data_IF_506956420641
#
_entry.id   IF_506956420641
#
_cell.length_a   1.000
_cell.length_b   1.000
_cell.length_c   1.000
_cell.angle_alpha   90.00
_cell.angle_beta   90.00
_cell.angle_gamma   90.00
#
_symmetry.space_group_name_H-M   'P 1'
#
loop_
_entity.id
_entity.type
_entity.pdbx_description
1 polymer ?
#
# COMPACT_ATOMS: atom_id res chain seq x y z
N UNK A 1 -2.39 20.46 -19.78
CA UNK A 1 -3.27 21.50 -18.97
C UNK A 1 -3.23 21.07 -17.52
N UNK A 2 -2.28 21.47 -16.12
CA UNK A 2 -2.01 20.86 -14.98
C UNK A 2 -3.37 21.10 -14.45
N UNK A 3 -4.00 19.92 -14.13
CA UNK A 3 -5.10 19.77 -13.18
C UNK A 3 -4.61 20.24 -12.04
N UNK A 4 -5.62 21.45 -11.30
CA UNK A 4 -5.16 21.88 -10.10
C UNK A 4 -6.08 21.01 -9.21
N UNK A 5 -5.68 19.94 -8.77
CA UNK A 5 -5.82 18.80 -7.86
C UNK A 5 -6.06 19.72 -6.83
N UNK A 6 -7.11 20.44 -5.87
CA UNK A 6 -7.80 20.88 -4.52
C UNK A 6 -7.46 19.84 -3.70
N UNK A 7 -6.31 20.33 -2.72
CA UNK A 7 -5.29 19.86 -1.85
C UNK A 7 -6.42 18.81 -0.65
N UNK A 8 -7.87 19.15 -0.43
CA UNK A 8 -8.64 18.08 0.26
C UNK A 8 -8.44 16.76 -0.53
N UNK A 9 -8.93 16.73 -2.02
CA UNK A 9 -8.89 15.92 -3.18
C UNK A 9 -7.36 15.24 -2.92
N UNK A 10 -5.95 15.78 -2.72
CA UNK A 10 -4.88 15.05 -2.42
C UNK A 10 -5.01 14.18 -1.47
N UNK A 11 -5.43 14.91 -0.34
CA UNK A 11 -4.84 14.43 0.82
C UNK A 11 -5.74 12.89 1.11
N UNK A 12 -7.46 13.28 0.53
CA UNK A 12 -7.69 12.18 0.71
C UNK A 12 -7.37 10.91 -0.15
N UNK A 13 -6.76 11.18 -1.55
CA UNK A 13 -6.69 10.24 -2.31
C UNK A 13 -4.94 9.42 -1.59
N UNK A 14 -4.31 10.34 -0.85
CA UNK A 14 -3.01 9.80 -0.32
C UNK A 14 -3.53 8.66 0.92
N UNK A 15 -4.33 9.46 1.87
CA UNK A 15 -5.02 8.49 2.93
C UNK A 15 -5.83 7.01 2.27
N UNK A 16 -6.36 7.29 1.27
CA UNK A 16 -6.59 6.03 0.74
C UNK A 16 -5.17 4.82 0.31
N UNK A 17 -4.33 5.31 -0.30
CA UNK A 17 -2.86 4.72 -0.81
C UNK A 17 -2.54 4.21 0.60
N UNK A 18 -2.37 4.97 2.13
CA UNK A 18 -1.71 4.70 3.09
C UNK A 18 -2.70 3.64 4.01
N UNK A 19 -4.05 3.34 3.84
CA UNK A 19 -4.69 2.64 4.49
C UNK A 19 -4.24 1.10 4.46
N UNK A 20 -3.92 0.37 5.43
CA UNK A 20 -3.70 -1.34 5.86
C UNK A 20 -4.23 -2.12 5.38
N UNK A 21 -5.45 -1.65 4.35
CA UNK A 21 -6.06 -2.58 3.59
C UNK A 21 -5.20 -2.17 2.38
N UNK A 22 -5.58 -1.00 2.01
CA UNK A 22 -4.61 -0.77 0.37
C UNK A 22 -3.41 -1.24 0.48
N UNK A 23 -2.54 -1.05 1.52
CA UNK A 23 -0.83 -1.84 1.81
C UNK A 23 -1.31 -3.29 2.04
N UNK A 24 -2.26 -3.92 2.37
CA UNK A 24 -2.11 -5.48 2.37
C UNK A 24 -2.49 -5.74 1.34
N UNK A 25 -3.40 -5.35 0.48
CA UNK A 25 -3.80 -5.55 -1.10
C UNK A 25 -2.77 -5.38 -1.80
N UNK A 26 -2.10 -4.68 -1.95
CA UNK A 26 -0.85 -4.19 -2.74
C UNK A 26 0.39 -5.51 -2.37
N UNK A 27 0.66 -5.64 -1.23
CA UNK A 27 1.64 -7.02 -1.01
C UNK A 27 1.17 -8.45 -1.40
N UNK A 28 0.21 -8.42 -1.74
CA UNK A 28 -0.33 -9.72 -2.38
C UNK A 28 -0.39 -9.77 -3.31
N UNK A 29 -0.67 -8.54 -4.20
CA UNK A 29 -0.03 -8.30 -5.58
C UNK A 29 0.68 -9.01 -5.95
N UNK A 30 1.91 -7.72 -5.57
CA UNK A 30 3.66 -8.21 -5.52
C UNK A 30 4.14 -9.61 -5.52
N UNK A 31 3.55 -10.18 -4.74
CA UNK A 31 3.94 -11.29 -3.96
C UNK A 31 4.66 -12.11 -4.42
N UNK A 32 3.84 -12.47 -5.95
CA UNK A 32 4.63 -13.62 -6.55
C UNK A 32 5.69 -13.01 -7.50
N UNK A 33 6.09 -11.93 -7.00
CA UNK A 33 7.69 -11.62 -8.21
C UNK A 33 8.17 -11.51 -7.22
N UNK A 34 7.88 -11.15 -5.63
CA UNK A 34 9.33 -11.10 -4.83
C UNK A 34 10.41 -12.12 -5.02
N UNK A 35 11.65 -11.53 -4.91
CA UNK A 35 12.70 -12.80 -4.67
C UNK A 35 12.35 -13.56 -3.37
N UNK A 36 13.36 -14.43 -2.69
CA UNK A 36 12.75 -15.30 -1.43
C UNK A 36 13.97 -14.09 -0.25
N UNK A 37 14.73 -13.37 -0.61
CA UNK A 37 14.91 -12.02 0.70
C UNK A 37 14.00 -10.80 0.61
N UNK A 38 13.17 -10.49 -0.48
CA UNK A 38 12.16 -9.97 -0.18
C UNK A 38 11.07 -10.58 0.66
N UNK A 39 11.29 -11.95 0.13
CA UNK A 39 9.62 -12.39 1.20
C UNK A 39 10.43 -12.49 2.67
N UNK A 40 11.38 -12.72 2.94
CA UNK A 40 12.17 -12.75 4.08
C UNK A 40 12.08 -11.53 5.04
N UNK A 41 12.23 -10.62 4.54
CA UNK A 41 12.16 -9.04 4.35
C UNK A 41 10.46 -8.91 5.04
N UNK A 42 9.51 -9.25 4.55
CA UNK A 42 8.34 -8.98 4.09
C UNK A 42 7.73 -10.11 5.66
N UNK A 43 8.04 -11.13 5.82
CA UNK A 43 8.09 -11.66 6.89
C UNK A 43 8.11 -11.79 8.13
N UNK A 44 9.49 -11.01 8.41
CA UNK A 44 10.05 -10.34 9.64
C UNK A 44 9.54 -9.20 10.23
N UNK A 45 8.67 -8.41 8.83
CA UNK A 45 7.65 -7.35 9.19
C UNK A 45 6.28 -7.78 9.60
N UNK A 46 5.71 -8.68 9.11
CA UNK A 46 4.77 -8.86 9.50
C UNK A 46 4.36 -9.78 10.69
N UNK A 47 5.73 -10.46 10.84
CA UNK A 47 5.53 -11.52 12.09
C UNK A 47 6.28 -10.56 13.54
N UNK A 48 6.70 -9.43 13.28
CA UNK A 48 6.86 -8.55 14.71
C UNK A 48 6.10 -8.37 15.65
N UNK A 49 6.37 -8.30 16.96
CA UNK A 49 5.76 -8.19 17.54
C UNK A 49 4.63 -6.96 18.29
N UNK A 50 3.42 -6.74 17.57
CA UNK A 50 3.11 -5.51 17.64
C UNK A 50 2.50 -5.02 19.23
N UNK A 51 3.04 -4.15 19.82
CA UNK A 51 2.76 -3.64 21.53
C UNK A 51 0.89 -2.96 22.11
N UNK A 52 0.84 -2.58 20.74
CA UNK A 52 -0.57 -2.63 20.51
C UNK A 52 -1.40 -2.80 19.95
N UNK A 53 -2.76 -3.44 19.95
CA UNK A 53 -3.42 -4.18 18.95
C UNK A 53 -4.43 -2.90 18.53
N UNK A 54 -5.01 -2.74 17.65
CA UNK A 54 -6.28 -2.02 17.73
C UNK A 54 -7.82 -2.87 18.01
N UNK A 55 -8.41 -2.64 18.75
CA UNK A 55 -9.24 -3.71 19.55
C UNK A 55 -10.28 -4.58 17.92
N UNK A 56 -10.07 -3.87 17.32
CA UNK A 56 -10.83 -4.44 15.76
C UNK A 56 -10.20 -4.13 14.39
N UNK A 57 -9.17 -3.98 14.34
CA UNK A 57 -8.08 -4.58 13.41
C UNK A 57 -8.47 -5.64 12.81
N UNK A 58 -8.28 -6.09 12.07
CA UNK A 58 -8.30 -7.34 11.23
C UNK A 58 -6.54 -7.78 11.28
N UNK A 59 -6.20 -8.38 12.46
CA UNK A 59 -4.73 -8.53 12.51
C UNK A 59 -4.42 -8.92 11.42
N UNK A 60 -4.47 -9.55 10.44
CA UNK A 60 -3.72 -9.80 9.04
C UNK A 60 -3.46 -8.87 8.62
N UNK A 61 -4.42 -8.17 8.15
CA UNK A 61 -4.62 -7.15 7.03
C UNK A 61 -3.39 -5.81 8.28
N UNK A 62 -3.52 -5.66 8.92
CA UNK A 62 -2.26 -4.96 9.83
C UNK A 62 -0.75 -5.52 9.63
N UNK A 63 -0.95 -6.50 9.68
CA UNK A 63 0.60 -7.31 9.95
C UNK A 63 0.90 -7.21 8.43
N UNK A 64 0.40 -7.78 7.29
CA UNK A 64 0.56 -7.62 5.72
C UNK A 64 1.20 -6.19 5.73
N UNK A 65 0.36 -5.12 6.16
CA UNK A 65 0.23 -3.54 5.77
C UNK A 65 2.21 -3.57 6.16
N UNK A 66 1.95 -3.77 7.52
CA UNK A 66 3.86 -3.83 8.60
C UNK A 66 4.78 -4.28 7.36
N UNK A 67 4.54 -5.28 7.68
CA UNK A 67 5.53 -6.43 6.56
C UNK A 67 5.42 -5.84 5.04
N UNK A 68 4.74 -5.16 4.02
CA UNK A 68 4.77 -3.84 2.79
C UNK A 68 5.58 -3.10 3.14
N UNK A 69 5.37 -2.19 4.47
CA UNK A 69 6.21 -0.93 5.10
C UNK A 69 7.54 -1.60 5.48
N UNK A 70 7.71 -2.44 5.69
CA UNK A 70 9.07 -3.05 5.50
C UNK A 70 10.17 -3.54 4.91
N UNK A 71 9.14 -4.13 3.52
CA UNK A 71 9.40 -3.97 2.26
C UNK A 71 10.14 -2.75 1.35
N UNK A 72 8.79 -1.29 2.10
CA UNK A 72 9.58 -0.44 1.31
C UNK A 72 10.64 0.14 2.17
N UNK A 73 11.19 0.07 3.27
CA UNK A 73 11.90 0.46 3.69
C UNK A 73 13.22 -0.18 2.96
N UNK A 74 13.41 -1.50 3.23
CA UNK A 74 14.61 -2.53 2.70
C UNK A 74 14.85 -2.22 1.27
N UNK A 75 13.51 -1.03 0.18
CA UNK A 75 14.12 -1.06 -0.99
C UNK A 75 14.86 0.20 -0.76
N UNK A 76 14.17 0.88 -0.12
CA UNK A 76 14.94 2.76 -0.24
C UNK A 76 15.92 2.52 0.84
N UNK A 77 16.35 2.02 1.88
CA UNK A 77 17.70 1.39 2.05
C UNK A 77 18.95 1.01 1.76
N UNK A 78 18.42 0.02 0.76
CA UNK A 78 19.31 -0.49 0.02
C UNK A 78 19.72 0.35 -1.45
N UNK A 79 18.63 1.74 -1.37
CA UNK A 79 18.63 2.41 -2.99
C UNK A 79 18.27 1.81 -3.91
N UNK A 80 17.31 0.70 -3.98
CA UNK A 80 16.53 0.28 -4.92
C UNK A 80 15.42 0.57 -4.99
N UNK A 81 15.23 1.89 -5.19
CA UNK A 81 14.07 2.90 -6.04
C UNK A 81 13.55 1.97 -7.07
N UNK A 82 14.55 1.87 -8.17
CA UNK A 82 13.71 1.04 -9.75
C UNK A 82 12.76 0.04 -9.15
N UNK A 83 13.44 -0.89 -7.96
CA UNK A 83 12.94 -2.03 -7.94
C UNK A 83 11.72 -1.74 -7.11
N UNK A 84 11.05 -0.96 -6.19
CA UNK A 84 10.10 -0.40 -5.97
C UNK A 84 9.33 -0.29 -6.93
N UNK A 85 9.57 0.94 -7.54
CA UNK A 85 8.61 1.43 -9.12
C UNK A 85 8.42 0.39 -9.72
N UNK A 86 9.38 -0.90 -10.35
CA UNK A 86 8.97 -1.72 -10.82
C UNK A 86 7.59 -2.79 -10.87
N UNK A 87 7.99 -2.97 -9.39
CA UNK A 87 6.58 -3.96 -8.64
C UNK A 87 5.48 -2.82 -8.40
N UNK A 88 5.73 -1.54 -8.61
CA UNK A 88 4.45 -0.70 -8.48
C UNK A 88 3.78 -0.42 -9.96
N UNK A 89 4.53 -0.69 -10.65
CA UNK A 89 4.41 -0.56 -12.84
C UNK A 89 3.87 -1.79 -13.27
N UNK A 90 3.98 -3.30 -12.30
CA UNK A 90 2.96 -4.14 -12.42
C UNK A 90 1.44 -3.59 -12.95
N UNK A 91 1.14 -4.62 -13.92
CA UNK A 91 -0.10 -4.23 -14.47
C UNK A 91 -1.77 -4.00 -13.07
N UNK A 92 -1.70 -5.56 -12.40
CA UNK A 92 -2.56 -5.54 -11.79
C UNK A 92 -2.59 -4.45 -10.83
N UNK A 93 -1.07 -4.22 -10.46
CA UNK A 93 -0.92 -3.18 -9.21
C UNK A 93 -1.38 -1.83 -9.59
N UNK A 94 -1.51 -1.14 -10.89
CA UNK A 94 -1.92 -0.06 -11.58
C UNK A 94 -3.64 0.17 -11.72
N UNK A 95 -3.86 -0.64 -12.18
CA UNK A 95 -5.50 -1.12 -12.03
C UNK A 95 -6.26 -1.79 -10.75
N UNK A 96 -5.50 -1.82 -9.78
CA UNK A 96 -5.95 -1.89 -8.45
C UNK A 96 -6.11 -0.51 -7.73
N UNK A 97 -4.46 0.51 -7.46
CA UNK A 97 -4.57 2.15 -7.52
C UNK A 97 -5.47 3.10 -8.55
N UNK A 98 -5.93 2.06 -9.34
CA UNK A 98 -7.32 2.94 -10.19
C UNK A 98 -7.93 2.86 -10.11
N UNK A 99 -8.90 1.96 -8.96
CA UNK A 99 -9.90 1.18 -8.44
C UNK A 99 -10.41 1.82 -7.24
N UNK A 100 -9.17 2.13 -6.57
CA UNK A 100 -9.01 2.77 -5.16
C UNK A 100 -9.36 3.98 -5.49
N UNK A 101 -8.59 4.95 -6.06
CA UNK A 101 -8.70 6.19 -6.64
C UNK A 101 -10.52 6.78 -7.10
N UNK A 102 -10.96 5.79 -7.92
CA UNK A 102 -12.18 5.51 -8.38
C UNK A 102 -13.59 5.55 -7.31
N UNK A 103 -13.53 4.53 -6.24
CA UNK A 103 -14.02 4.70 -4.95
C UNK A 103 -14.19 5.60 -4.38
N UNK A 104 -12.88 6.73 -4.51
CA UNK A 104 -12.50 7.98 -3.66
C UNK A 104 -13.75 8.68 -4.05
N UNK A 105 -13.68 9.15 -5.63
CA UNK A 105 -14.69 9.79 -6.69
C UNK A 105 -15.79 9.89 -6.17
N UNK A 106 -16.67 8.56 -5.90
CA UNK A 106 -17.78 8.39 -6.18
C UNK A 106 -18.37 8.26 -4.52
N UNK A 107 -17.88 8.76 -3.19
CA UNK A 107 -18.31 9.06 -1.93
C UNK A 107 -18.18 10.32 -1.92
N UNK A 108 -17.92 11.04 -2.90
CA UNK A 108 -18.08 12.65 -3.22
C UNK A 108 -19.60 13.41 -3.99
N UNK A 109 -20.00 12.32 -5.11
CA UNK A 109 -21.10 12.59 -5.40
C UNK A 109 -22.13 12.20 -5.44
N UNK A 110 -21.78 10.89 -3.60
CA UNK A 110 -23.67 10.97 -3.46
C UNK A 110 -23.79 11.76 -1.75
N UNK A 111 -22.83 13.06 -1.60
CA UNK A 111 -23.33 13.87 -0.54
C UNK A 111 -23.15 15.07 -1.14
N UNK A 112 -23.98 15.39 -2.06
CA UNK A 112 -24.27 16.75 -2.24
C UNK A 112 -25.82 16.34 -3.38
#
# INVERSE_FOLDING_TARGET
MQLHQNRKQVHQSVVQFVRCQTQARLVHLIMPHLTDEEKNIFRQGRNNKVVSLPKHAFTREYRAATGFECLVGFWYLGKEIKRFEKLMSQTEVQEYLESVLTSCKNSFTNAA
#
